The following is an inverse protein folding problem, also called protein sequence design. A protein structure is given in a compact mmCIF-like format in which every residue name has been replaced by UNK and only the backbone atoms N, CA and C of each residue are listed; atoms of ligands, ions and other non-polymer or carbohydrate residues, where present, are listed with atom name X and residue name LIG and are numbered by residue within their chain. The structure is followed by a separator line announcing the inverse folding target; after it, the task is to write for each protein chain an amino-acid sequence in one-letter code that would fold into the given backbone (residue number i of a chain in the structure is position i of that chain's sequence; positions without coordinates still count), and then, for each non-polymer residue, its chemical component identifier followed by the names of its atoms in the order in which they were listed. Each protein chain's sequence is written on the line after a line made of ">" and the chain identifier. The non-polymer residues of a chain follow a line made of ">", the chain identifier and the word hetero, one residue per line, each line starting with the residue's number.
data_IF_587301797699
#
_entry.id   IF_587301797699
#
_cell.length_a   1.000
_cell.length_b   1.000
_cell.length_c   1.000
_cell.angle_alpha   90.00
_cell.angle_beta   90.00
_cell.angle_gamma   90.00
#
_symmetry.space_group_name_H-M   'P 1'
#
loop_
_entity.id
_entity.type
_entity.pdbx_description
1 polymer ?
#
# COMPACT_ATOMS: atom_id res chain seq x y z
N UNK A 1 -28.09 -12.35 16.35
CA UNK A 1 -26.74 -11.86 16.03
C UNK A 1 -25.86 -12.15 16.82
N UNK A 2 -24.70 -12.42 16.25
CA UNK A 2 -23.72 -12.57 17.39
C UNK A 2 -22.24 -11.71 16.63
N UNK A 3 -21.33 -11.40 17.10
CA UNK A 3 -20.30 -10.35 17.24
C UNK A 3 -19.24 -11.51 17.16
N UNK A 4 -18.25 -12.03 15.97
CA UNK A 4 -17.65 -12.96 16.54
C UNK A 4 -16.06 -12.24 15.88
N UNK A 5 -15.72 -12.47 17.27
CA UNK A 5 -14.20 -11.52 17.15
C UNK A 5 -13.19 -12.38 17.12
N UNK A 6 -12.83 -12.16 16.11
CA UNK A 6 -11.17 -13.13 15.86
C UNK A 6 -9.84 -12.56 16.42
N UNK A 7 -9.93 -13.50 16.34
CA UNK A 7 -8.60 -13.40 17.56
C UNK A 7 -6.88 -13.81 16.77
N UNK A 8 -6.05 -13.57 16.85
CA UNK A 8 -4.50 -14.11 15.76
C UNK A 8 -3.96 -13.84 16.62
N UNK A 9 -3.00 -14.99 16.98
CA UNK A 9 -2.03 -15.58 17.51
C UNK A 9 -0.74 -14.36 17.32
N UNK A 10 -0.03 -14.41 17.88
CA UNK A 10 1.71 -13.34 17.88
C UNK A 10 2.39 -14.05 16.40
N UNK A 11 2.08 -14.61 16.26
CA UNK A 11 2.63 -14.98 14.91
C UNK A 11 1.93 -14.63 13.52
N UNK A 12 0.64 -14.84 13.52
CA UNK A 12 -0.21 -14.49 12.89
C UNK A 12 -0.41 -13.11 12.53
N UNK A 13 -0.67 -12.10 13.93
CA UNK A 13 -0.66 -10.81 13.68
C UNK A 13 0.88 -10.09 12.75
N UNK A 14 2.06 -10.68 13.32
CA UNK A 14 3.47 -10.79 12.69
C UNK A 14 3.47 -10.59 10.89
N UNK A 15 2.84 -12.30 10.94
CA UNK A 15 2.40 -12.10 9.23
C UNK A 15 2.27 -11.20 8.72
N UNK A 16 1.02 -11.02 8.98
CA UNK A 16 -0.04 -10.01 8.46
C UNK A 16 0.11 -8.48 8.19
N UNK A 17 1.28 -8.13 9.33
CA UNK A 17 1.65 -6.61 9.51
C UNK A 17 3.28 -7.06 8.49
N UNK A 18 3.50 -7.99 7.80
CA UNK A 18 4.67 -8.15 6.83
C UNK A 18 4.51 -7.87 5.69
N UNK A 19 3.05 -8.93 5.64
CA UNK A 19 2.24 -9.18 4.14
C UNK A 19 1.61 -7.63 4.03
N UNK A 20 1.16 -6.66 4.90
CA UNK A 20 0.51 -5.64 4.80
C UNK A 20 1.98 -4.27 4.03
N UNK A 21 2.98 -4.87 4.66
CA UNK A 21 4.29 -3.26 4.58
C UNK A 21 4.94 -3.80 3.33
N UNK A 22 4.85 -5.12 2.44
CA UNK A 22 5.23 -6.04 1.35
C UNK A 22 4.28 -5.60 0.04
N UNK A 23 2.94 -5.32 0.34
CA UNK A 23 2.28 -4.93 -0.57
C UNK A 23 2.12 -3.30 -0.50
N UNK A 24 2.47 -2.44 0.90
CA UNK A 24 2.82 -1.14 0.66
C UNK A 24 3.88 -1.01 -0.26
N UNK A 25 4.85 -1.32 0.11
CA UNK A 25 6.35 -1.22 -0.21
C UNK A 25 5.98 -1.32 -2.04
N UNK A 26 5.55 -2.68 -2.65
CA UNK A 26 5.44 -2.86 -3.86
C UNK A 26 4.45 -2.09 -4.57
N UNK A 27 3.90 -1.50 -3.93
CA UNK A 27 2.93 -0.25 -4.79
C UNK A 27 4.17 1.28 -4.69
N UNK A 28 4.72 1.33 -3.74
CA UNK A 28 5.40 2.27 -3.54
C UNK A 28 6.96 2.37 -4.96
N UNK A 29 6.98 1.19 -4.96
CA UNK A 29 8.07 0.80 -6.11
C UNK A 29 7.88 1.41 -7.52
N UNK A 30 6.38 0.68 -7.49
CA UNK A 30 5.75 0.73 -8.98
C UNK A 30 5.93 2.56 -9.23
N UNK A 31 5.05 3.07 -8.06
CA UNK A 31 4.79 4.29 -8.24
C UNK A 31 6.21 4.94 -8.69
N UNK A 32 7.36 4.76 -7.83
CA UNK A 32 8.73 5.11 -8.39
C UNK A 32 9.30 5.09 -9.64
N UNK A 33 8.29 3.74 -10.30
CA UNK A 33 9.20 3.35 -11.19
C UNK A 33 8.04 4.06 -12.99
N UNK A 34 6.98 4.40 -12.42
CA UNK A 34 6.10 5.67 -13.38
C UNK A 34 6.67 6.57 -13.42
N UNK A 35 6.95 7.35 -12.04
CA UNK A 35 6.95 8.39 -12.07
C UNK A 35 8.64 8.62 -12.84
N UNK A 36 9.74 7.96 -12.68
CA UNK A 36 10.96 8.03 -13.74
C UNK A 36 10.30 8.01 -15.31
N UNK A 37 9.65 7.02 -15.21
CA UNK A 37 9.55 7.04 -17.05
C UNK A 37 8.90 8.09 -17.33
N UNK A 38 7.36 9.09 -16.51
CA UNK A 38 7.21 10.21 -16.66
C UNK A 38 7.69 11.62 -16.79
N UNK A 39 8.83 11.30 -15.95
CA UNK A 39 9.70 12.17 -16.19
C UNK A 39 10.65 12.21 -17.50
N UNK A 40 11.08 11.42 -17.80
CA UNK A 40 11.81 11.14 -19.09
C UNK A 40 11.01 11.35 -20.26
N UNK A 41 9.47 10.98 -20.22
CA UNK A 41 8.73 11.30 -21.68
C UNK A 41 8.81 12.98 -21.35
N UNK A 42 8.57 13.79 -20.06
CA UNK A 42 8.00 14.71 -20.26
C UNK A 42 9.19 15.45 -20.91
N UNK A 43 10.46 15.09 -20.40
CA UNK A 43 11.75 15.37 -20.78
C UNK A 43 11.94 15.95 -22.19
N UNK A 44 11.70 15.29 -22.54
CA UNK A 44 11.14 14.67 -24.38
C UNK A 44 10.39 15.32 -24.78
N UNK A 45 9.55 16.15 -23.81
CA UNK A 45 8.47 17.04 -24.53
C UNK A 45 6.83 16.50 -24.80
N UNK A 46 7.09 14.94 -24.54
CA UNK A 46 5.70 13.98 -24.61
C UNK A 46 5.14 14.08 -23.78
N UNK A 47 4.11 13.11 -23.52
CA UNK A 47 2.94 12.95 -22.30
C UNK A 47 2.44 11.92 -23.14
N UNK A 48 2.03 10.87 -21.89
CA UNK A 48 1.40 9.78 -21.59
C UNK A 48 0.43 9.47 -20.66
N UNK A 49 -0.77 10.00 -21.23
CA UNK A 49 -1.91 9.71 -20.09
C UNK A 49 -2.47 8.31 -19.00
N UNK A 50 -1.81 7.45 -20.49
CA UNK A 50 -1.69 5.55 -19.46
C UNK A 50 -0.84 5.82 -18.41
N UNK A 51 0.15 6.20 -18.47
CA UNK A 51 0.93 5.97 -17.23
C UNK A 51 0.97 7.70 -16.07
N UNK A 52 -0.01 8.41 -16.74
CA UNK A 52 -0.27 9.20 -15.52
C UNK A 52 -1.18 8.48 -14.77
N UNK A 53 -2.11 7.98 -15.68
CA UNK A 53 -3.49 7.18 -14.87
C UNK A 53 -3.07 6.18 -13.86
N UNK A 54 -2.06 5.39 -14.59
CA UNK A 54 -1.00 4.15 -13.78
C UNK A 54 -0.59 4.75 -12.53
N UNK A 55 -0.09 6.09 -12.50
CA UNK A 55 0.85 6.60 -11.65
C UNK A 55 0.05 6.81 -10.05
N UNK A 56 -1.52 7.31 -10.69
CA UNK A 56 -2.90 7.61 -9.82
C UNK A 56 -2.90 6.70 -9.08
N UNK A 57 -3.44 5.64 -9.76
CA UNK A 57 -3.46 4.04 -9.12
C UNK A 57 -2.28 3.73 -7.76
N UNK A 58 -1.49 3.50 -8.15
CA UNK A 58 0.12 3.32 -7.52
C UNK A 58 -0.14 4.48 -6.51
N UNK A 59 -0.43 5.48 -6.67
CA UNK A 59 -0.65 6.27 -5.13
C UNK A 59 -1.30 5.92 -4.33
N UNK A 60 -2.65 6.10 -5.11
CA UNK A 60 -3.92 5.87 -4.01
C UNK A 60 -3.73 4.25 -3.75
N UNK A 61 -3.13 3.37 -4.45
CA UNK A 61 -2.92 1.74 -3.64
C UNK A 61 -2.11 2.04 -2.27
N UNK A 62 -1.01 2.53 -2.94
CA UNK A 62 0.59 2.88 -1.54
C UNK A 62 -0.24 3.75 -0.82
N UNK A 63 -1.31 4.81 -0.57
CA UNK A 63 -2.00 5.30 0.44
C UNK A 63 -3.06 4.38 1.45
N UNK A 64 -3.39 4.12 0.41
CA UNK A 64 -4.15 3.13 1.17
C UNK A 64 -3.72 1.65 2.11
N UNK A 65 -3.03 1.01 1.20
CA UNK A 65 -1.90 0.12 2.42
C UNK A 65 -1.63 0.83 3.54
N UNK A 66 -0.35 2.22 3.16
CA UNK A 66 0.19 2.67 4.40
C UNK A 66 -0.86 3.05 5.40
N UNK A 67 -2.03 3.30 5.21
CA UNK A 67 -2.75 3.53 6.42
C UNK A 67 -3.83 2.33 6.46
N UNK A 68 -3.88 1.44 5.98
CA UNK A 68 -4.24 -0.28 6.29
C UNK A 68 -2.82 -0.92 7.44
N UNK A 69 -1.79 -0.26 7.13
CA UNK A 69 -0.68 -0.99 7.95
C UNK A 69 -0.55 -0.31 9.19
N UNK A 70 -1.29 1.13 9.53
CA UNK A 70 -1.08 1.55 10.21
C UNK A 70 -2.66 1.63 11.36
N UNK A 71 -3.33 1.16 10.79
CA UNK A 71 -4.75 0.67 11.30
C UNK A 71 -4.31 -0.75 11.73
N UNK A 72 -3.88 -1.31 11.35
CA UNK A 72 -3.50 -3.18 11.93
C UNK A 72 -2.82 -2.95 12.97
N UNK A 73 -1.13 -2.08 12.84
CA UNK A 73 -0.45 -1.84 14.10
C UNK A 73 -1.07 -1.14 15.13
N UNK A 74 -2.11 -0.01 15.30
CA UNK A 74 -3.10 0.41 16.03
C UNK A 74 -3.89 -0.82 16.78
N UNK A 75 -4.80 -1.60 16.38
CA UNK A 75 -5.40 -2.72 16.76
C UNK A 75 -4.37 -4.03 17.33
N UNK A 76 -3.11 -4.37 16.95
CA UNK A 76 -2.36 -5.26 17.81
C UNK A 76 -2.30 -4.43 19.04
N UNK A 77 -1.53 -2.97 18.99
CA UNK A 77 -1.11 -2.48 20.10
C UNK A 77 -2.30 -2.64 21.00
N UNK A 78 -3.24 -2.40 20.61
CA UNK A 78 -4.63 -2.33 21.90
C UNK A 78 -5.31 -3.43 22.03
N UNK A 79 -4.78 -4.47 21.50
CA UNK A 79 -5.19 -5.99 21.77
C UNK A 79 -7.08 -6.63 21.07
N UNK A 80 -6.59 -5.42 19.68
CA UNK A 80 -8.22 -5.82 19.03
C UNK A 80 -8.29 -6.73 17.81
N UNK A 81 -7.19 -7.53 17.70
CA UNK A 81 -6.69 -8.55 16.81
C UNK A 81 -6.59 -10.09 17.70
#
# INVERSE_FOLDING_TARGET
>A
MKNTKITLTDIEKEKLMVCVGLVANNFEIKRYEVEKELNKIENEGGRDDRLLDLLEHYRDGQNFYEELEQKIKHAIENNQL
#
